data_IF_870569494260
#
_entry.id   IF_870569494260
#
_cell.length_a   1.000
_cell.length_b   1.000
_cell.length_c   1.000
_cell.angle_alpha   90.00
_cell.angle_beta   90.00
_cell.angle_gamma   90.00
#
_symmetry.space_group_name_H-M   'P 1'
#
loop_
_entity.id
_entity.type
_entity.pdbx_description
1 polymer ?
#
# COMPACT_ATOMS: atom_id res chain seq x y z
N UNK A 1 -23.55 76.49 -31.95
CA UNK A 1 -21.90 77.44 -31.37
C UNK A 1 -21.99 76.70 -30.09
N UNK A 2 -20.01 76.34 -29.81
CA UNK A 2 -19.61 75.89 -28.07
C UNK A 2 -20.26 74.85 -27.86
N UNK A 3 -19.51 74.07 -27.43
CA UNK A 3 -18.60 72.73 -26.94
C UNK A 3 -19.21 73.15 -25.31
N UNK A 4 -19.21 71.81 -24.66
CA UNK A 4 -18.67 71.69 -23.22
C UNK A 4 -18.40 70.00 -23.15
N UNK A 5 -16.99 69.20 -22.81
CA UNK A 5 -17.07 67.54 -22.60
C UNK A 5 -17.66 67.85 -21.11
N UNK A 6 -18.12 65.91 -20.81
CA UNK A 6 -17.66 66.24 -19.90
C UNK A 6 -17.26 64.47 -19.53
N UNK A 7 -16.06 64.24 -19.38
CA UNK A 7 -15.37 63.14 -19.18
C UNK A 7 -15.59 62.03 -17.90
N UNK A 8 -16.25 61.48 -17.75
CA UNK A 8 -16.22 60.50 -16.71
C UNK A 8 -15.11 59.34 -15.87
N UNK A 9 -14.93 59.56 -14.66
CA UNK A 9 -13.82 58.95 -13.95
C UNK A 9 -13.98 57.16 -14.09
N UNK A 10 -13.68 56.49 -15.37
CA UNK A 10 -12.83 55.16 -14.54
C UNK A 10 -13.43 54.49 -13.50
N UNK A 11 -14.04 53.24 -14.07
CA UNK A 11 -14.08 51.46 -13.16
C UNK A 11 -12.90 50.85 -13.14
N UNK A 12 -11.75 51.16 -13.18
CA UNK A 12 -10.33 50.42 -13.33
C UNK A 12 -9.51 50.39 -11.99
N UNK A 13 -10.29 51.36 -10.89
CA UNK A 13 -9.00 51.21 -9.62
C UNK A 13 -9.25 50.29 -8.30
N UNK A 14 -10.75 49.51 -8.55
CA UNK A 14 -11.13 48.97 -7.53
C UNK A 14 -10.86 47.15 -7.95
N UNK A 15 -10.81 46.61 -8.96
CA UNK A 15 -10.44 45.61 -9.17
C UNK A 15 -8.09 45.17 -9.24
N UNK A 16 -7.83 45.65 -8.40
CA UNK A 16 -6.09 45.75 -8.35
C UNK A 16 -5.69 45.50 -7.43
N UNK A 17 -6.38 46.45 -6.05
CA UNK A 17 -6.50 46.46 -4.69
C UNK A 17 -7.28 45.18 -4.16
N UNK A 18 -7.57 44.13 -4.69
CA UNK A 18 -8.17 43.17 -4.30
C UNK A 18 -6.92 42.02 -4.59
N UNK A 19 -6.49 41.94 -6.05
CA UNK A 19 -5.76 41.23 -5.99
C UNK A 19 -4.13 41.22 -5.32
N UNK A 20 -4.26 42.45 -4.79
CA UNK A 20 -2.58 42.16 -3.93
C UNK A 20 -2.30 42.08 -2.47
N UNK A 21 -4.35 41.84 -1.90
CA UNK A 21 -4.08 41.68 -0.64
C UNK A 21 -3.71 40.07 -0.03
N UNK A 22 -4.29 39.20 -1.18
CA UNK A 22 -4.08 37.85 -1.37
C UNK A 22 -2.51 37.49 -0.95
N UNK A 23 -1.52 38.32 -0.98
CA UNK A 23 0.08 37.88 -1.26
C UNK A 23 1.03 38.11 -0.14
N UNK A 24 0.19 38.48 1.29
CA UNK A 24 2.08 38.18 2.40
C UNK A 24 1.47 37.65 3.95
N UNK A 25 1.05 36.91 3.54
CA UNK A 25 0.58 35.89 5.05
C UNK A 25 2.28 35.41 5.12
N UNK A 26 3.23 36.39 6.32
CA UNK A 26 4.39 35.73 6.74
C UNK A 26 4.47 34.27 7.18
N UNK A 27 5.57 33.59 7.19
CA UNK A 27 5.63 32.08 7.52
C UNK A 27 5.20 32.74 9.04
N UNK A 28 5.48 33.58 9.70
CA UNK A 28 5.34 33.87 10.93
C UNK A 28 4.14 33.60 11.64
N UNK A 29 3.22 33.60 11.01
CA UNK A 29 1.30 34.09 10.94
C UNK A 29 0.83 32.93 10.87
N UNK A 30 1.34 31.38 9.55
CA UNK A 30 0.47 30.12 10.10
C UNK A 30 0.77 29.49 11.60
N UNK A 31 -0.57 29.46 12.08
CA UNK A 31 -0.31 28.54 13.44
C UNK A 31 0.65 26.98 12.65
N UNK A 32 0.88 26.92 13.97
CA UNK A 32 2.28 25.73 14.18
C UNK A 32 1.39 24.38 13.58
N UNK A 33 2.05 23.68 12.51
CA UNK A 33 1.42 22.84 11.88
C UNK A 33 1.23 21.43 12.91
N UNK A 34 -0.04 21.00 13.30
CA UNK A 34 -0.20 19.76 14.09
C UNK A 34 0.98 18.77 13.94
N UNK A 35 1.17 18.68 15.09
CA UNK A 35 2.60 17.55 15.75
C UNK A 35 2.21 16.39 14.96
N UNK A 36 3.08 15.67 13.78
CA UNK A 36 2.59 14.32 13.72
C UNK A 36 2.95 13.38 14.40
N UNK A 37 3.37 13.57 15.64
CA UNK A 37 3.68 12.28 16.01
C UNK A 37 2.60 12.09 16.72
N UNK A 38 2.96 10.31 16.91
CA UNK A 38 1.53 9.47 16.57
C UNK A 38 0.81 8.82 15.70
N UNK A 39 0.97 9.52 14.50
CA UNK A 39 0.50 9.18 13.38
C UNK A 39 1.18 8.74 12.60
N UNK A 40 0.29 7.98 11.93
CA UNK A 40 1.08 6.46 10.47
C UNK A 40 0.30 6.82 9.25
N UNK A 41 0.77 6.95 8.02
CA UNK A 41 0.30 7.84 7.16
C UNK A 41 1.05 6.54 6.31
N UNK A 42 0.22 6.30 5.13
CA UNK A 42 0.21 5.25 4.11
C UNK A 42 0.60 6.50 3.04
N UNK A 43 1.23 6.23 2.28
CA UNK A 43 1.78 7.28 1.00
C UNK A 43 2.66 6.76 -0.34
N UNK A 44 1.94 6.77 -1.68
CA UNK A 44 2.53 6.55 -2.75
C UNK A 44 4.17 6.95 -2.46
N UNK A 45 4.87 5.75 -3.05
CA UNK A 45 6.08 5.57 -3.34
C UNK A 45 6.61 6.69 -4.12
N UNK A 46 5.71 7.43 -4.65
CA UNK A 46 5.99 8.81 -6.46
C UNK A 46 5.59 9.62 -5.40
N UNK A 47 5.42 9.99 -4.49
CA UNK A 47 4.92 11.06 -3.74
C UNK A 47 6.48 11.78 -3.99
N UNK A 48 6.62 13.02 -4.04
CA UNK A 48 7.92 13.83 -3.82
C UNK A 48 8.20 14.45 -2.20
N UNK A 49 9.15 13.83 -1.66
CA UNK A 49 9.80 14.26 -0.32
C UNK A 49 9.39 15.38 -0.15
N UNK A 50 9.13 16.61 -0.65
CA UNK A 50 9.06 17.94 -0.54
C UNK A 50 7.47 18.23 0.29
N UNK A 51 6.78 17.13 -0.81
CA UNK A 51 5.32 17.45 -0.52
C UNK A 51 4.46 16.33 0.47
N UNK A 52 5.77 15.68 0.90
CA UNK A 52 5.41 15.17 2.37
C UNK A 52 5.59 15.61 3.50
N UNK A 53 7.08 16.09 3.16
CA UNK A 53 7.17 17.30 4.66
C UNK A 53 6.33 18.06 4.49
N UNK A 54 5.62 18.95 3.61
CA UNK A 54 4.95 19.74 3.61
C UNK A 54 3.57 19.45 3.90
N UNK A 55 3.07 18.28 3.98
CA UNK A 55 1.80 17.77 5.06
C UNK A 55 1.74 17.38 6.29
N UNK A 56 3.01 16.65 6.33
CA UNK A 56 3.69 15.80 7.62
C UNK A 56 4.98 16.32 8.07
N UNK A 57 4.98 17.48 8.43
CA UNK A 57 6.30 18.16 8.70
C UNK A 57 7.32 17.39 10.17
N UNK A 58 8.42 16.96 9.54
CA UNK A 58 9.08 15.91 10.85
C UNK A 58 8.83 14.57 10.72
N UNK A 59 7.77 13.94 10.10
CA UNK A 59 7.73 12.94 10.28
C UNK A 59 8.83 11.85 9.43
N UNK A 60 8.97 10.89 10.23
CA UNK A 60 10.12 9.81 9.50
C UNK A 60 9.52 9.30 8.16
N UNK A 61 10.48 8.84 7.08
CA UNK A 61 9.60 8.63 5.98
C UNK A 61 10.73 7.05 5.22
N UNK A 62 9.75 6.51 5.76
CA UNK A 62 10.10 4.72 5.73
C UNK A 62 9.92 4.29 4.19
N UNK A 63 10.62 3.79 3.40
CA UNK A 63 10.19 2.63 2.26
C UNK A 63 10.41 1.37 2.75
N UNK A 64 9.18 0.73 2.72
CA UNK A 64 8.86 -0.92 3.00
C UNK A 64 8.65 -1.09 1.71
N UNK A 65 8.88 -1.01 0.21
CA UNK A 65 8.69 -1.18 -0.47
C UNK A 65 9.88 -2.63 -1.42
N UNK A 66 10.04 -3.17 -2.28
CA UNK A 66 11.27 -4.31 -2.51
C UNK A 66 12.45 -2.93 -3.00
N UNK A 67 12.12 -1.85 -3.18
CA UNK A 67 13.13 -1.06 -3.57
C UNK A 67 13.83 -0.33 -2.39
N UNK A 68 12.90 -0.33 -0.94
CA UNK A 68 13.66 0.20 0.16
C UNK A 68 14.91 -0.39 0.81
N UNK A 69 15.53 0.48 1.34
CA UNK A 69 16.80 0.41 1.83
C UNK A 69 16.69 -0.84 3.10
N UNK A 70 17.57 -1.57 3.46
CA UNK A 70 17.55 -2.52 4.69
C UNK A 70 17.20 -1.70 5.91
N UNK A 71 17.18 -2.05 6.84
CA UNK A 71 15.87 -3.20 7.08
C UNK A 71 14.94 -2.86 6.58
N UNK A 72 14.05 -2.14 6.28
CA UNK A 72 12.39 -1.74 5.89
C UNK A 72 12.59 -2.71 4.48
N UNK A 73 13.04 -2.80 3.35
CA UNK A 73 12.65 -3.67 2.44
C UNK A 73 12.22 -5.10 2.42
N UNK A 74 12.53 -5.77 3.97
CA UNK A 74 12.21 -6.77 4.82
C UNK A 74 10.54 -6.69 4.76
N UNK A 75 10.26 -5.51 4.60
CA UNK A 75 8.40 -5.18 5.03
C UNK A 75 7.88 -5.67 3.84
N UNK A 76 8.45 -5.68 2.17
CA UNK A 76 7.63 -5.91 1.14
C UNK A 76 7.67 -7.52 0.96
N UNK A 77 6.45 -7.73 0.72
CA UNK A 77 5.87 -9.84 0.12
C UNK A 77 6.61 -10.22 -0.55
N UNK A 78 7.82 -9.18 -1.28
CA UNK A 78 8.52 -10.24 -2.37
C UNK A 78 9.53 -10.74 -1.10
N UNK A 79 10.25 -10.50 -0.22
CA UNK A 79 10.81 -10.58 0.04
C UNK A 79 11.30 -12.06 1.29
N UNK A 80 12.35 -12.62 0.92
CA UNK A 80 12.17 -14.18 0.63
C UNK A 80 12.46 -14.19 1.99
N UNK A 81 11.73 -14.32 2.90
CA UNK A 81 11.95 -14.54 4.79
C UNK A 81 11.80 -16.24 5.08
N UNK A 82 11.70 -17.12 4.08
CA UNK A 82 11.64 -18.48 4.12
C UNK A 82 10.29 -19.25 5.28
N UNK A 83 9.93 -20.26 5.13
CA UNK A 83 9.27 -20.86 6.42
C UNK A 83 8.28 -19.63 6.68
N UNK A 84 7.27 -19.11 5.65
CA UNK A 84 6.01 -18.98 5.89
C UNK A 84 4.91 -19.97 5.92
N UNK A 85 4.32 -20.22 6.54
CA UNK A 85 3.13 -21.18 6.36
C UNK A 85 2.10 -20.83 5.19
N UNK A 86 2.04 -21.97 4.62
CA UNK A 86 0.63 -21.53 3.47
C UNK A 86 -0.44 -21.32 4.36
N UNK A 87 -1.37 -20.68 4.43
CA UNK A 87 -2.33 -20.61 5.58
C UNK A 87 -3.30 -21.44 6.05
N UNK A 88 -3.77 -21.81 4.19
CA UNK A 88 -4.81 -22.69 4.41
C UNK A 88 -4.26 -24.23 4.04
N UNK A 89 -2.49 -24.63 4.23
CA UNK A 89 -2.17 -25.52 4.50
C UNK A 89 -0.96 -25.69 5.52
N UNK A 90 -1.02 -25.44 6.51
CA UNK A 90 -0.05 -25.20 6.89
C UNK A 90 1.36 -26.08 7.04
N UNK A 91 1.64 -27.05 6.46
CA UNK A 91 2.48 -28.31 6.20
C UNK A 91 3.23 -27.75 4.98
N UNK A 92 2.92 -27.11 4.00
CA UNK A 92 3.79 -25.81 3.08
C UNK A 92 4.00 -25.24 3.51
N UNK A 93 4.66 -24.66 2.73
CA UNK A 93 5.31 -23.11 3.33
C UNK A 93 6.13 -22.92 2.27
N UNK A 94 6.16 -21.37 2.25
CA UNK A 94 6.51 -20.13 1.05
C UNK A 94 7.82 -19.32 1.65
N UNK A 95 8.72 -19.06 0.84
CA UNK A 95 9.92 -18.24 0.38
C UNK A 95 9.03 -16.83 1.40
N UNK A 96 8.37 -16.37 0.78
CA UNK A 96 7.23 -14.74 0.23
C UNK A 96 6.13 -14.86 0.31
N UNK A 97 5.31 -13.83 1.02
CA UNK A 97 4.02 -13.23 1.14
C UNK A 97 3.41 -13.64 -0.37
N UNK A 98 4.07 -12.91 -1.42
CA UNK A 98 3.62 -12.79 -2.59
C UNK A 98 3.54 -14.16 -3.41
N UNK A 99 5.09 -14.95 -2.54
CA UNK A 99 5.14 -16.70 -3.16
C UNK A 99 4.09 -17.66 -3.11
N UNK A 100 3.33 -16.95 -2.04
CA UNK A 100 2.25 -17.96 -1.48
C UNK A 100 1.01 -17.15 -2.31
N UNK A 101 0.63 -15.89 -2.29
CA UNK A 101 -0.57 -15.61 -3.20
C UNK A 101 -0.16 -15.94 -4.57
N UNK A 102 0.89 -15.87 -5.41
CA UNK A 102 0.63 -16.17 -6.98
C UNK A 102 1.36 -17.62 -6.86
N UNK A 103 1.52 -18.55 -6.49
CA UNK A 103 1.36 -20.13 -6.17
C UNK A 103 0.27 -20.44 -5.91
N UNK A 104 -0.87 -19.57 -5.05
CA UNK A 104 -2.59 -20.01 -4.99
C UNK A 104 -3.35 -19.69 -6.01
N UNK A 105 -2.77 -18.93 -6.88
CA UNK A 105 -3.88 -18.33 -7.92
C UNK A 105 -4.20 -18.82 -9.27
N UNK A 106 -5.35 -18.82 -9.28
CA UNK A 106 -5.81 -20.28 -10.66
C UNK A 106 -6.09 -19.22 -11.70
N UNK A 107 -6.05 -19.64 -12.99
CA UNK A 107 -7.09 -19.15 -13.63
C UNK A 107 -7.80 -20.09 -15.07
N UNK A 108 -8.24 -19.79 -15.76
CA UNK A 108 -9.26 -20.84 -16.56
C UNK A 108 -8.55 -22.16 -17.12
N UNK A 109 -7.42 -21.36 -17.69
CA UNK A 109 -6.69 -22.10 -18.28
C UNK A 109 -5.21 -23.06 -17.83
N UNK A 110 -4.65 -22.54 -16.45
CA UNK A 110 -3.49 -22.59 -15.42
C UNK A 110 -4.02 -22.98 -14.00
N UNK A 111 -3.85 -23.80 -13.75
CA UNK A 111 -3.73 -24.43 -11.76
C UNK A 111 -2.97 -23.41 -11.02
N UNK A 112 -2.53 -24.70 -10.03
CA UNK A 112 -1.64 -23.73 -8.94
C UNK A 112 -0.23 -23.79 -9.68
N UNK A 113 0.15 -22.73 -8.94
CA UNK A 113 2.08 -22.83 -9.47
C UNK A 113 2.93 -23.00 -8.21
N UNK A 114 3.29 -24.39 -7.80
CA UNK A 114 4.06 -24.53 -6.43
C UNK A 114 5.49 -23.87 -6.71
N UNK A 115 6.34 -23.90 -7.57
CA UNK A 115 7.03 -23.42 -8.28
C UNK A 115 7.36 -21.91 -7.80
N UNK A 116 6.32 -20.97 -7.42
CA UNK A 116 6.65 -19.71 -6.72
C UNK A 116 6.48 -19.58 -5.20
N UNK A 117 6.59 -20.72 -4.85
CA UNK A 117 6.68 -21.06 -3.13
C UNK A 117 8.15 -20.80 -2.90
N UNK A 118 8.63 -21.64 -3.69
CA UNK A 118 10.08 -21.97 -3.35
C UNK A 118 11.06 -20.99 -3.80
N UNK A 119 10.49 -19.71 -4.70
CA UNK A 119 11.31 -18.49 -5.27
C UNK A 119 11.67 -17.43 -4.51
N UNK A 120 13.10 -17.55 -4.25
CA UNK A 120 13.89 -16.72 -3.78
C UNK A 120 14.37 -15.03 -4.45
N UNK A 121 14.31 -14.84 -5.71
CA UNK A 121 15.23 -13.94 -6.54
C UNK A 121 14.38 -12.81 -6.49
N UNK A 122 12.96 -12.78 -5.67
CA UNK A 122 12.01 -11.90 -5.72
C UNK A 122 11.59 -11.45 -7.32
N UNK A 123 12.14 -12.14 -8.67
CA UNK A 123 12.14 -11.74 -9.89
C UNK A 123 10.84 -12.61 -10.72
N UNK A 124 9.84 -12.10 -11.51
CA UNK A 124 8.92 -12.82 -11.87
C UNK A 124 8.07 -13.50 -11.07
N UNK A 125 7.65 -13.17 -10.14
CA UNK A 125 6.80 -13.73 -9.28
C UNK A 125 5.33 -13.59 -9.44
N UNK A 126 5.43 -12.49 -10.53
CA UNK A 126 4.02 -12.18 -10.67
C UNK A 126 3.21 -13.00 -11.61
N UNK A 127 2.26 -13.72 -11.38
CA UNK A 127 1.41 -14.71 -12.65
C UNK A 127 -0.15 -13.49 -13.24
N UNK A 128 0.50 -12.73 -13.75
CA UNK A 128 -0.77 -11.87 -14.66
C UNK A 128 -1.62 -12.27 -15.50
N UNK A 129 -2.58 -11.77 -15.77
CA UNK A 129 -3.69 -12.00 -16.73
C UNK A 129 -2.84 -12.26 -18.10
N UNK A 130 -3.29 -13.28 -19.04
CA UNK A 130 -2.93 -13.21 -20.69
C UNK A 130 -3.88 -14.30 -20.85
N UNK A 131 -3.89 -14.38 -22.75
CA UNK A 131 -4.18 -14.92 -23.43
C UNK A 131 -4.46 -16.47 -22.85
N UNK A 132 -2.84 -17.07 -22.76
CA UNK A 132 -2.49 -18.46 -22.38
C UNK A 132 -3.24 -18.29 -21.22
N UNK A 133 -3.37 -17.73 -20.41
CA UNK A 133 -4.01 -18.09 -18.63
C UNK A 133 -5.40 -18.22 -18.62
N UNK A 134 -5.58 -17.07 -19.72
CA UNK A 134 -7.61 -16.66 -19.14
C UNK A 134 -7.63 -16.07 -18.23
N UNK A 135 -8.69 -15.80 -17.91
CA UNK A 135 -9.39 -14.83 -16.84
C UNK A 135 -8.75 -15.74 -15.18
N UNK A 136 -8.78 -14.57 -14.16
CA UNK A 136 -8.40 -14.94 -13.23
C UNK A 136 -9.52 -15.89 -12.43
N UNK A 137 -9.72 -16.88 -11.69
CA UNK A 137 -10.38 -17.40 -11.20
C UNK A 137 -11.10 -17.25 -9.95
N UNK A 138 -9.75 -17.30 -9.31
CA UNK A 138 -9.15 -16.95 -7.78
C UNK A 138 -7.88 -17.83 -7.54
N UNK A 139 -8.10 -18.13 -5.81
CA UNK A 139 -6.86 -18.53 -5.00
C UNK A 139 -7.24 -20.24 -4.80
N UNK A 140 -7.05 -21.24 -5.16
CA UNK A 140 -7.00 -22.65 -4.25
C UNK A 140 -6.58 -22.38 -2.81
N UNK A 141 -7.31 -23.19 -2.10
CA UNK A 141 -6.93 -23.52 -0.45
C UNK A 141 -5.97 -24.46 -0.50
N UNK A 142 -5.14 -24.89 -1.56
CA UNK A 142 -4.31 -26.16 -1.01
C UNK A 142 -3.42 -25.81 -2.24
N UNK A 143 -2.31 -26.54 -2.29
CA UNK A 143 -1.37 -26.35 -3.08
C UNK A 143 -1.33 -27.91 -4.52
N UNK A 144 -1.91 -28.65 -4.35
CA UNK A 144 -2.48 -29.84 -5.23
C UNK A 144 -3.34 -29.75 -5.74
N UNK A 145 -4.47 -28.26 -6.16
CA UNK A 145 -5.11 -28.20 -6.78
C UNK A 145 -5.19 -28.95 -8.50
N UNK A 146 -5.65 -30.40 -8.84
CA UNK A 146 -5.68 -30.69 -9.74
C UNK A 146 -6.65 -29.79 -10.80
N UNK A 147 -6.02 -29.94 -12.50
CA UNK A 147 -6.55 -29.06 -13.14
C UNK A 147 -8.36 -28.88 -13.21
N UNK A 148 -8.86 -27.73 -13.63
CA UNK A 148 -10.10 -27.45 -13.80
C UNK A 148 -10.60 -28.16 -14.80
N UNK A 149 -11.28 -29.53 -14.47
CA UNK A 149 -12.04 -30.23 -15.38
C UNK A 149 -12.69 -31.24 -14.87
N UNK A 150 -13.55 -30.59 -13.06
CA UNK A 150 -14.42 -31.41 -12.17
C UNK A 150 -14.46 -29.49 -11.94
N UNK A 151 -15.89 -29.23 -11.92
CA UNK A 151 -16.52 -28.14 -11.03
C UNK A 151 -15.36 -26.86 -10.67
N UNK A 152 -15.48 -25.76 -10.82
CA UNK A 152 -14.53 -24.96 -10.38
C UNK A 152 -14.90 -24.24 -9.32
N UNK A 153 -16.32 -24.42 -8.11
CA UNK A 153 -16.89 -23.45 -7.24
C UNK A 153 -16.24 -23.55 -5.85
N UNK A 154 -15.91 -25.08 -5.63
CA UNK A 154 -15.76 -25.60 -4.40
C UNK A 154 -14.58 -25.88 -3.72
N UNK A 155 -13.66 -25.17 -4.18
CA UNK A 155 -12.45 -25.28 -3.80
C UNK A 155 -11.19 -23.95 -4.16
N UNK A 156 -12.02 -22.89 -4.49
CA UNK A 156 -11.11 -21.71 -5.25
C UNK A 156 -11.76 -20.43 -3.96
N UNK A 157 -11.08 -19.81 -3.14
CA UNK A 157 -11.59 -18.62 -3.27
C UNK A 157 -11.60 -17.08 -3.71
N UNK A 158 -12.66 -16.82 -3.33
CA UNK A 158 -12.61 -15.21 -4.44
C UNK A 158 -11.74 -14.42 -4.10
N UNK A 159 -11.95 -13.61 -4.71
CA UNK A 159 -10.78 -12.52 -4.43
C UNK A 159 -10.38 -11.49 -3.07
N UNK A 160 -11.55 -11.25 -2.65
CA UNK A 160 -11.77 -10.59 -0.99
C UNK A 160 -11.73 -12.29 0.01
N UNK A 161 -12.07 -13.04 -0.39
CA UNK A 161 -11.68 -14.01 0.59
C UNK A 161 -10.60 -14.91 0.83
N UNK A 162 -9.76 -14.65 -0.52
CA UNK A 162 -8.22 -14.85 -0.60
C UNK A 162 -7.68 -13.95 0.31
N UNK A 163 -8.23 -13.04 0.48
CA UNK A 163 -7.20 -11.56 1.12
C UNK A 163 -6.95 -12.23 2.38
N UNK A 164 -7.91 -12.30 3.04
CA UNK A 164 -8.63 -12.48 4.44
C UNK A 164 -8.19 -13.88 5.13
N UNK A 165 -8.03 -14.65 3.66
CA UNK A 165 -7.75 -16.34 4.84
C UNK A 165 -6.37 -17.00 3.82
N UNK A 166 -5.56 -15.75 3.19
CA UNK A 166 -4.59 -16.33 2.30
C UNK A 166 -3.77 -14.96 2.54
N UNK A 167 -4.02 -14.04 2.55
CA UNK A 167 -2.51 -12.85 2.16
C UNK A 167 -2.64 -12.34 3.84
N UNK A 168 -3.71 -11.68 4.32
CA UNK A 168 -3.59 -11.50 5.94
C UNK A 168 -3.15 -12.18 6.64
N UNK A 169 -3.01 -13.70 7.08
CA UNK A 169 -2.74 -14.52 7.68
C UNK A 169 -0.86 -14.55 7.57
N UNK A 170 -0.74 -14.80 6.23
CA UNK A 170 0.60 -14.99 5.42
C UNK A 170 1.66 -13.89 6.07
N UNK A 171 0.99 -12.29 5.88
CA UNK A 171 1.56 -11.54 5.84
C UNK A 171 1.98 -10.86 7.97
N UNK A 172 0.63 -11.50 8.24
CA UNK A 172 0.86 -11.36 9.45
C UNK A 172 1.53 -11.84 10.32
N UNK A 173 2.06 -13.35 9.69
CA UNK A 173 3.48 -14.12 10.25
C UNK A 173 4.92 -13.51 9.65
N UNK A 174 4.77 -12.84 8.64
CA UNK A 174 5.59 -11.98 8.24
C UNK A 174 5.99 -10.70 9.49
N UNK A 175 5.04 -9.70 10.00
CA UNK A 175 4.94 -9.25 11.16
C UNK A 175 5.13 -9.84 12.47
N UNK A 176 4.87 -10.80 12.49
CA UNK A 176 5.42 -11.43 14.09
C UNK A 176 6.96 -11.57 14.06
N UNK A 177 7.45 -12.15 12.53
CA UNK A 177 9.00 -12.44 13.00
C UNK A 177 9.96 -11.05 12.83
N UNK A 178 9.23 -9.90 11.82
CA UNK A 178 9.76 -9.17 12.05
C UNK A 178 9.59 -7.81 13.12
N UNK A 179 9.44 -8.60 14.58
CA UNK A 179 8.83 -7.70 15.77
C UNK A 179 9.93 -6.65 15.90
N UNK A 180 11.25 -6.89 16.02
CA UNK A 180 12.16 -5.73 16.27
C UNK A 180 12.27 -4.67 15.33
N UNK A 181 12.18 -4.71 13.82
CA UNK A 181 11.71 -3.94 13.44
C UNK A 181 10.60 -3.30 13.22
N UNK A 182 9.57 -3.91 13.63
CA UNK A 182 7.91 -3.01 13.78
C UNK A 182 8.19 -2.39 15.29
N UNK A 183 8.94 -2.93 16.49
CA UNK A 183 9.19 -1.99 17.18
C UNK A 183 10.21 -0.71 16.83
N UNK A 184 11.36 -0.46 16.01
CA UNK A 184 11.50 0.76 15.47
C UNK A 184 10.88 1.82 14.90
N UNK A 185 9.53 1.04 13.97
CA UNK A 185 8.62 1.47 13.30
C UNK A 185 7.64 2.39 14.42
N UNK A 186 7.21 1.63 15.43
CA UNK A 186 6.13 2.07 16.69
C UNK A 186 7.30 3.51 17.08
N UNK A 187 8.53 2.96 17.87
CA UNK A 187 9.73 3.91 18.44
C UNK A 187 9.39 5.38 17.05
N UNK A 188 9.47 5.07 15.88
CA UNK A 188 9.47 6.80 15.01
C UNK A 188 8.24 7.31 15.31
N UNK A 189 7.22 6.56 15.13
CA UNK A 189 6.00 6.75 15.00
C UNK A 189 5.67 7.82 16.35
N UNK A 190 6.39 7.52 17.30
CA UNK A 190 6.20 8.23 18.81
C UNK A 190 7.34 9.16 19.29
N UNK A 191 8.14 9.14 18.45
CA UNK A 191 8.89 10.00 18.15
C UNK A 191 8.53 11.24 17.08
N UNK A 192 8.33 11.29 16.08
CA UNK A 192 8.11 12.84 15.13
C UNK A 192 7.02 11.90 14.33
N UNK A 193 5.99 11.02 14.26
CA UNK A 193 4.89 10.38 12.94
C UNK A 193 5.82 9.73 12.32
N UNK A 194 4.79 8.77 11.53
CA UNK A 194 5.73 7.59 10.21
C UNK A 194 4.53 7.57 9.14
N UNK A 195 5.53 7.56 8.07
CA UNK A 195 4.80 7.79 7.27
C UNK A 195 5.89 6.49 5.65
N UNK A 196 4.89 5.82 6.16
CA UNK A 196 5.60 4.65 5.35
C UNK A 196 5.14 4.23 3.44
N UNK A 197 6.07 4.22 2.56
CA UNK A 197 6.04 4.32 1.37
C UNK A 197 5.66 2.76 0.62
N UNK A 198 4.66 2.93 -0.15
CA UNK A 198 3.91 1.65 -0.85
C UNK A 198 3.64 2.10 -2.43
N UNK A 199 3.90 1.34 -3.32
CA UNK A 199 3.53 1.65 -4.57
C UNK A 199 1.94 1.43 -4.94
N UNK A 200 1.11 0.58 -3.75
CA UNK A 200 -0.56 0.72 -4.06
C UNK A 200 -0.57 1.39 -2.17
N UNK A 201 -2.02 2.00 -2.24
CA UNK A 201 -1.97 2.94 -0.94
C UNK A 201 -3.80 2.63 -0.37
N UNK A 202 -4.31 1.33 -1.15
CA UNK A 202 -5.63 0.93 -0.43
C UNK A 202 -5.46 0.27 0.74
N UNK A 203 -5.91 1.01 1.94
CA UNK A 203 -5.39 0.48 3.16
C UNK A 203 -6.78 -0.54 3.35
N UNK A 204 -8.54 -0.54 2.70
CA UNK A 204 -9.36 -0.67 2.69
C UNK A 204 -9.56 -2.44 2.26
N UNK A 205 -9.43 -3.49 3.20
CA UNK A 205 -9.38 -4.80 3.12
C UNK A 205 -10.56 -5.28 2.08
N UNK A 206 -11.78 -4.65 2.17
CA UNK A 206 -13.00 -5.31 1.47
C UNK A 206 -12.92 -4.62 -0.48
N UNK A 207 -12.10 -3.21 -0.08
CA UNK A 207 -12.25 -2.31 -1.14
C UNK A 207 -11.17 -3.79 -2.30
N UNK A 208 -12.17 -4.48 -3.05
CA UNK A 208 -11.34 -5.35 -3.89
C UNK A 208 -11.14 -4.48 -5.70
N UNK A 209 -11.48 -3.36 -5.51
CA UNK A 209 -11.35 -2.32 -6.82
C UNK A 209 -9.83 -1.61 -6.96
N UNK A 210 -9.11 -1.44 -5.65
CA UNK A 210 -7.42 -1.40 -5.50
C UNK A 210 -6.64 -2.71 -5.43
N UNK A 211 -5.62 -2.92 -5.29
CA UNK A 211 -4.55 -3.86 -5.18
C UNK A 211 -4.12 -3.08 -3.14
N UNK A 212 -4.66 -3.83 -2.62
CA UNK A 212 -4.50 -4.09 -0.93
C UNK A 212 -2.87 -3.21 -0.96
N UNK A 213 -3.03 -1.88 -0.16
CA UNK A 213 -1.37 -1.85 0.08
C UNK A 213 -0.80 -2.67 1.22
N UNK A 214 0.35 -3.25 1.35
CA UNK A 214 1.16 -3.71 2.24
C UNK A 214 1.66 -3.29 3.66
N UNK A 215 2.15 -1.99 3.56
CA UNK A 215 1.90 -0.41 3.97
C UNK A 215 1.18 -0.10 4.88
N UNK A 216 -0.65 -0.30 4.14
CA UNK A 216 -1.67 -0.21 5.17
C UNK A 216 -1.79 -1.33 6.27
N UNK A 217 -1.11 -2.79 6.03
CA UNK A 217 -1.17 -3.76 6.91
C UNK A 217 -0.37 -3.62 7.94
N UNK A 218 1.05 -3.14 7.68
CA UNK A 218 1.68 -2.59 9.05
C UNK A 218 1.18 -1.95 10.03
N UNK A 219 0.33 -0.48 9.10
CA UNK A 219 0.47 0.40 9.49
C UNK A 219 -1.04 0.25 10.56
N UNK A 220 -2.37 -0.72 10.42
CA UNK A 220 -3.01 -1.76 11.24
C UNK A 220 -2.16 -2.68 12.38
N UNK A 221 -0.98 -3.41 12.04
CA UNK A 221 -0.16 -3.78 13.00
C UNK A 221 -0.04 -2.81 14.04
N UNK A 222 0.81 -1.64 13.53
CA UNK A 222 0.89 -0.64 14.35
C UNK A 222 0.27 0.04 14.92
N UNK A 223 -0.93 0.46 14.84
CA UNK A 223 -2.18 0.90 15.57
C UNK A 223 -2.74 -0.76 16.11
N UNK A 224 -2.27 -1.77 16.23
CA UNK A 224 -3.24 -2.87 17.17
C UNK A 224 -4.38 -2.89 16.47
N UNK A 225 -4.58 -2.59 15.31
CA UNK A 225 -6.04 -2.82 14.40
C UNK A 225 -5.81 -3.86 12.97
N UNK A 226 -4.99 -4.53 13.48
CA UNK A 226 -4.78 -6.11 12.18
C UNK A 226 -5.81 -6.78 12.93
N UNK A 227 -6.81 -7.31 11.56
CA UNK A 227 -8.10 -8.02 11.29
C UNK A 227 -7.27 -9.71 12.47
N UNK A 228 -8.26 -9.29 13.03
CA UNK A 228 -8.39 -11.56 13.08
C UNK A 228 -8.19 -11.69 12.33
N UNK A 229 -7.30 -12.78 12.56
CA UNK A 229 -6.98 -14.01 10.97
C UNK A 229 -7.19 -15.32 11.46
#
# INVERSE_FOLDING_TARGET
MSKRRGSSPTALSLSSELSQTAKRIRQSELPPLPSSVGLVVVANRRTKSETLQRKYPGSAVIDVTAKGPMPWRKFSPFYPHGDIPVPTQPSQKGMSVEGIWQGLKCFEKEGVDVSKLTKTDMKDMKRGKSLRRGKVLGHAQRCTASTPSSSPSDHLLGYLQARKRIYLPAYLTLLERMKDEVQELKALREKSGLILLDYNTNEDIENCQKPLSHAGLIKLYIEDGYPKV
#
